data_IF_205421883162
#
_entry.id   IF_205421883162
#
_cell.length_a   1.000
_cell.length_b   1.000
_cell.length_c   1.000
_cell.angle_alpha   90.00
_cell.angle_beta   90.00
_cell.angle_gamma   90.00
#
_symmetry.space_group_name_H-M   'P 1'
#
loop_
_entity.id
_entity.type
_entity.pdbx_description
1 polymer ?
#
# COMPACT_ATOMS: atom_id res chain seq x y z
N UNK A 1 12.18 -86.65 7.35
CA UNK A 1 12.50 -86.42 6.07
C UNK A 1 11.72 -84.83 5.42
N UNK A 2 12.52 -83.93 5.40
CA UNK A 2 12.25 -82.75 4.53
C UNK A 2 13.25 -81.81 4.84
N UNK A 3 14.42 -81.59 3.77
CA UNK A 3 15.76 -80.66 3.93
C UNK A 3 15.52 -79.15 3.79
N UNK A 4 15.92 -78.48 5.21
CA UNK A 4 15.58 -77.40 5.13
C UNK A 4 16.65 -76.48 4.17
N UNK A 5 16.61 -75.81 3.41
CA UNK A 5 17.12 -74.40 2.33
C UNK A 5 17.32 -73.42 3.26
N UNK A 6 18.73 -73.25 3.15
CA UNK A 6 19.36 -72.05 3.96
C UNK A 6 19.46 -70.63 2.94
N UNK A 7 18.78 -69.96 2.62
CA UNK A 7 18.91 -68.29 2.32
C UNK A 7 20.09 -67.72 2.43
N UNK A 8 20.91 -67.46 1.78
CA UNK A 8 22.18 -66.53 2.23
C UNK A 8 21.66 -64.68 2.07
N UNK A 9 22.08 -64.24 2.72
CA UNK A 9 22.23 -63.15 3.04
C UNK A 9 23.20 -62.30 2.35
N UNK A 10 22.49 -61.48 1.35
CA UNK A 10 23.58 -61.02 0.21
C UNK A 10 23.57 -59.28 1.42
N UNK A 11 25.19 -58.79 1.75
CA UNK A 11 25.18 -57.03 2.56
C UNK A 11 24.76 -56.49 1.35
N UNK A 12 23.24 -55.30 1.73
CA UNK A 12 23.80 -54.25 1.07
C UNK A 12 24.88 -53.45 1.34
N UNK A 13 25.19 -52.79 0.41
CA UNK A 13 26.33 -52.12 0.14
C UNK A 13 25.92 -50.81 0.62
N UNK A 14 26.53 -50.21 1.58
CA UNK A 14 26.86 -48.75 1.99
C UNK A 14 27.03 -48.16 1.30
N UNK A 15 26.10 -46.95 0.58
CA UNK A 15 26.01 -45.83 -0.48
C UNK A 15 25.63 -44.80 -0.19
N UNK A 16 24.93 -44.04 0.68
CA UNK A 16 24.09 -43.25 0.16
C UNK A 16 24.49 -42.30 1.96
N UNK A 17 25.62 -41.93 1.56
CA UNK A 17 26.05 -40.43 2.56
C UNK A 17 25.57 -39.58 1.71
N UNK A 18 23.84 -39.24 1.72
CA UNK A 18 23.61 -38.00 1.34
C UNK A 18 24.13 -36.48 2.63
N UNK A 19 24.80 -35.63 1.90
CA UNK A 19 25.69 -35.04 2.66
C UNK A 19 24.49 -33.50 2.39
N UNK A 20 23.88 -34.17 3.22
CA UNK A 20 23.01 -32.90 4.14
C UNK A 20 23.75 -31.82 5.13
N UNK A 21 24.17 -31.06 4.07
CA UNK A 21 24.72 -29.79 4.22
C UNK A 21 23.44 -28.99 4.26
N UNK A 22 23.47 -28.53 5.59
CA UNK A 22 22.31 -27.68 6.23
C UNK A 22 22.61 -25.91 5.49
N UNK A 23 21.47 -26.00 4.47
CA UNK A 23 21.43 -24.93 3.67
C UNK A 23 22.10 -23.96 4.25
N UNK A 24 23.53 -23.01 3.21
CA UNK A 24 23.82 -21.85 4.31
C UNK A 24 22.27 -21.44 4.41
N UNK A 25 22.04 -20.34 5.24
CA UNK A 25 20.98 -19.77 5.93
C UNK A 25 21.85 -18.41 5.49
N UNK A 26 21.51 -18.19 4.21
CA UNK A 26 21.77 -16.22 3.78
C UNK A 26 20.90 -15.74 5.06
N UNK A 27 21.91 -15.18 5.68
CA UNK A 27 21.15 -13.56 6.68
C UNK A 27 20.44 -13.17 6.34
N UNK A 28 19.07 -13.20 6.26
CA UNK A 28 18.01 -12.01 5.58
C UNK A 28 18.23 -10.88 6.74
N UNK A 29 18.72 -9.86 6.33
CA UNK A 29 18.20 -8.17 7.17
C UNK A 29 17.13 -7.15 6.78
N UNK A 30 16.31 -7.79 8.02
CA UNK A 30 15.05 -6.67 7.65
C UNK A 30 15.55 -5.33 7.88
N UNK A 31 16.58 -4.94 8.06
CA UNK A 31 17.21 -3.62 8.63
C UNK A 31 18.96 -3.57 8.25
N UNK A 32 19.50 -2.49 7.22
CA UNK A 32 20.77 -2.86 7.66
C UNK A 32 21.42 -1.27 7.30
N UNK A 33 22.56 -1.07 7.92
CA UNK A 33 23.18 0.10 8.57
C UNK A 33 22.24 1.34 8.04
N UNK A 34 20.87 0.80 8.70
CA UNK A 34 19.70 2.50 9.22
C UNK A 34 20.50 3.36 10.15
N UNK A 35 20.64 4.79 9.36
CA UNK A 35 21.10 5.54 10.46
C UNK A 35 19.98 7.29 10.02
N UNK A 36 19.62 7.91 11.30
CA UNK A 36 19.08 9.04 11.29
C UNK A 36 18.87 9.10 12.31
N UNK A 37 18.45 10.84 12.61
CA UNK A 37 18.28 11.74 13.40
C UNK A 37 16.71 12.07 13.21
N UNK A 38 16.12 12.56 14.04
CA UNK A 38 15.15 13.08 14.09
C UNK A 38 14.80 14.70 14.92
N UNK A 39 14.61 15.74 14.63
CA UNK A 39 14.69 16.74 15.48
C UNK A 39 13.27 16.81 16.21
N UNK A 40 12.81 17.79 17.56
CA UNK A 40 12.09 17.94 18.43
C UNK A 40 11.29 18.76 17.59
N UNK A 41 9.75 18.41 17.57
CA UNK A 41 8.52 18.86 16.60
C UNK A 41 8.82 18.60 15.18
N UNK A 42 9.78 17.62 14.66
CA UNK A 42 9.83 17.51 13.09
C UNK A 42 8.48 16.43 13.26
N UNK A 43 8.01 16.62 11.31
CA UNK A 43 6.95 15.79 10.99
C UNK A 43 8.13 14.70 10.16
N UNK A 44 8.24 13.39 10.28
CA UNK A 44 8.96 12.86 9.27
C UNK A 44 8.10 11.50 8.81
N UNK A 45 8.33 11.90 7.49
CA UNK A 45 7.39 10.63 6.53
C UNK A 45 9.12 9.32 6.63
N UNK A 46 8.30 8.16 6.40
CA UNK A 46 8.66 7.28 6.45
C UNK A 46 8.29 6.24 5.04
N UNK A 47 8.38 6.28 3.86
CA UNK A 47 7.68 5.57 2.69
C UNK A 47 9.05 4.92 2.18
N UNK A 48 8.25 3.78 1.57
CA UNK A 48 8.79 2.63 0.78
C UNK A 48 7.85 1.13 0.28
N UNK A 49 8.16 0.46 -0.08
CA UNK A 49 7.48 -0.59 -0.60
C UNK A 49 6.98 -1.46 0.53
N UNK A 50 6.11 -2.58 0.21
CA UNK A 50 5.89 -3.82 1.20
C UNK A 50 7.50 -4.48 1.13
N UNK A 51 7.69 -4.94 2.49
CA UNK A 51 8.86 -5.48 2.82
C UNK A 51 10.22 -4.78 2.81
N UNK A 52 10.11 -3.54 2.59
CA UNK A 52 10.85 -2.01 3.04
C UNK A 52 11.61 -1.97 3.86
N UNK A 53 10.92 -2.85 5.26
CA UNK A 53 11.33 -3.17 6.50
C UNK A 53 11.03 -1.84 7.75
N UNK A 54 9.69 -0.80 6.89
CA UNK A 54 8.73 -0.08 7.94
C UNK A 54 8.63 -0.36 8.90
N UNK A 55 7.98 -1.30 8.83
CA UNK A 55 7.36 -2.06 10.26
C UNK A 55 8.33 -2.81 11.20
N UNK A 56 9.66 -3.10 10.69
CA UNK A 56 10.25 -3.49 11.98
C UNK A 56 10.77 -2.38 12.32
N UNK A 57 11.43 -1.06 11.31
CA UNK A 57 11.61 0.17 11.94
C UNK A 57 10.94 0.78 13.28
N UNK A 58 9.87 0.38 12.82
CA UNK A 58 8.31 0.78 13.52
C UNK A 58 8.57 0.36 15.42
N UNK A 59 8.44 -1.15 14.91
CA UNK A 59 8.58 -1.71 16.08
C UNK A 59 9.98 -1.43 17.24
N UNK A 60 11.28 -1.10 16.60
CA UNK A 60 12.39 -1.12 17.28
C UNK A 60 12.41 0.48 17.95
N UNK A 61 11.56 1.71 17.37
CA UNK A 61 11.48 2.77 17.79
C UNK A 61 10.26 3.08 19.07
N UNK A 62 9.31 1.99 18.80
CA UNK A 62 8.67 1.68 19.76
C UNK A 62 8.90 0.69 20.96
N UNK A 63 10.09 0.50 21.04
CA UNK A 63 11.19 -0.61 21.78
C UNK A 63 10.10 -1.43 22.02
N UNK A 64 9.26 -2.54 21.18
CA UNK A 64 9.19 -3.61 20.76
C UNK A 64 9.80 -5.14 20.72
N UNK A 65 10.89 -4.58 19.64
CA UNK A 65 11.85 -5.16 19.26
C UNK A 65 13.02 -4.61 19.75
N UNK A 66 14.51 -5.31 20.13
CA UNK A 66 15.17 -4.61 20.18
C UNK A 66 16.39 -4.94 18.83
N UNK A 67 17.35 -4.07 18.43
CA UNK A 67 18.02 -4.10 17.37
C UNK A 67 18.79 -5.56 17.24
N UNK A 68 19.16 -5.77 16.41
CA UNK A 68 20.32 -6.82 16.20
C UNK A 68 21.95 -6.45 16.68
N UNK A 69 21.85 -5.36 16.05
CA UNK A 69 23.09 -4.72 16.56
C UNK A 69 23.21 -2.52 16.48
N UNK A 70 23.83 -1.91 16.52
CA UNK A 70 23.69 -0.43 17.02
C UNK A 70 22.97 -0.46 17.78
N UNK A 71 22.24 1.01 17.88
CA UNK A 71 21.60 1.63 19.11
C UNK A 71 20.51 2.52 18.20
N UNK A 72 19.35 2.91 19.79
CA UNK A 72 18.36 4.01 19.46
C UNK A 72 18.52 4.90 20.40
N UNK A 73 18.10 6.01 20.76
CA UNK A 73 18.35 7.02 21.49
C UNK A 73 17.00 7.80 21.36
N UNK A 74 16.62 7.59 21.97
CA UNK A 74 14.69 8.87 22.55
C UNK A 74 14.73 9.31 23.61
N UNK A 75 14.54 10.77 23.55
CA UNK A 75 14.37 11.58 24.52
C UNK A 75 12.96 11.81 24.56
N UNK A 76 11.54 11.50 25.48
CA UNK A 76 10.45 11.66 26.24
C UNK A 76 9.64 10.29 26.08
N UNK A 77 8.38 10.32 25.89
CA UNK A 77 7.45 9.47 25.81
C UNK A 77 7.36 8.98 24.35
N UNK A 78 7.10 7.69 23.93
CA UNK A 78 7.11 7.36 22.77
C UNK A 78 5.28 7.02 22.83
N UNK A 79 4.59 7.29 22.07
CA UNK A 79 2.95 6.38 21.63
C UNK A 79 3.09 6.15 20.00
N UNK A 80 2.43 4.85 20.68
CA UNK A 80 2.71 4.21 19.31
C UNK A 80 1.06 3.86 18.48
N UNK A 81 0.43 4.32 17.47
CA UNK A 81 -0.59 3.84 16.89
C UNK A 81 -0.78 2.54 16.03
N UNK A 82 0.85 1.81 16.40
CA UNK A 82 0.86 0.59 15.26
C UNK A 82 -0.42 -0.72 15.67
N UNK A 83 -0.83 -0.80 17.05
CA UNK A 83 -1.53 -1.63 17.63
C UNK A 83 -2.94 -1.11 18.03
N UNK A 84 -3.52 -0.46 17.50
CA UNK A 84 -4.87 0.33 17.63
C UNK A 84 -5.48 -0.51 17.99
N UNK A 85 -5.90 -0.64 19.27
CA UNK A 85 -7.00 -1.69 20.09
C UNK A 85 -6.55 -2.55 20.64
N UNK A 86 -5.30 -2.99 20.18
CA UNK A 86 -4.79 -4.10 21.02
C UNK A 86 -4.76 -3.58 22.67
N UNK A 87 -4.99 -4.35 23.90
CA UNK A 87 -5.21 -4.29 24.89
C UNK A 87 -6.80 -4.37 25.44
N UNK A 88 -7.50 -4.13 24.45
CA UNK A 88 -9.60 -3.97 24.77
C UNK A 88 -9.40 -5.46 25.29
N UNK A 89 -10.41 -5.12 25.90
CA UNK A 89 -10.74 -6.61 26.90
C UNK A 89 -12.41 -6.93 26.48
N UNK A 90 -12.27 -8.12 25.46
CA UNK A 90 -13.87 -8.42 24.87
C UNK A 90 -14.60 -8.22 26.07
N UNK A 91 -14.87 -8.79 27.54
CA UNK A 91 -15.73 -9.07 27.87
C UNK A 91 -16.11 -7.61 29.25
N UNK A 92 -14.97 -6.50 29.30
CA UNK A 92 -15.48 -5.27 29.56
C UNK A 92 -16.26 -4.25 28.77
N UNK A 93 -16.76 -3.71 29.69
CA UNK A 93 -17.40 -2.27 28.63
C UNK A 93 -16.68 -1.17 27.87
N UNK A 94 -17.17 -0.25 26.93
CA UNK A 94 -16.62 0.31 26.63
C UNK A 94 -15.87 1.40 27.50
N UNK A 95 -16.28 1.93 28.52
CA UNK A 95 -15.81 2.84 29.56
C UNK A 95 -14.63 1.90 30.23
N UNK A 96 -15.06 0.92 30.65
CA UNK A 96 -14.04 0.42 31.30
C UNK A 96 -12.03 0.04 30.54
N UNK A 97 -12.71 0.01 28.87
CA UNK A 97 -11.71 -0.10 27.73
C UNK A 97 -10.75 1.30 27.47
N UNK A 98 -11.87 2.32 27.55
CA UNK A 98 -10.92 3.86 27.62
C UNK A 98 -9.94 3.62 28.70
N UNK A 99 -9.85 3.12 30.23
CA UNK A 99 -9.36 3.58 31.01
C UNK A 99 -8.05 2.73 30.88
N UNK A 100 -8.47 1.00 30.60
CA UNK A 100 -7.54 -0.15 30.21
C UNK A 100 -6.52 0.60 29.14
N UNK A 101 -7.26 0.45 28.17
CA UNK A 101 -6.14 1.18 26.80
C UNK A 101 -5.70 2.13 26.95
N UNK A 102 -6.11 3.23 27.67
CA UNK A 102 -5.64 4.63 28.03
C UNK A 102 -4.42 4.34 28.80
N UNK A 103 -4.26 3.44 30.42
CA UNK A 103 -3.19 3.06 30.71
C UNK A 103 -1.64 2.35 30.14
N UNK A 104 -2.80 1.35 29.02
CA UNK A 104 -1.78 0.68 28.41
C UNK A 104 -0.73 1.35 27.39
N UNK A 105 -1.19 2.73 26.73
CA UNK A 105 -0.84 3.55 25.91
C UNK A 105 0.23 4.87 26.91
N UNK A 106 -0.15 4.37 28.39
CA UNK A 106 0.99 5.61 29.11
C UNK A 106 0.54 7.12 29.43
N UNK A 107 -1.41 6.96 29.28
CA UNK A 107 -1.72 7.68 30.25
C UNK A 107 -1.94 7.58 31.96
N UNK A 108 -2.01 8.53 32.20
CA UNK A 108 -2.02 8.96 33.44
C UNK A 108 -3.25 8.38 34.22
N UNK A 109 -3.74 7.83 34.98
CA UNK A 109 -5.62 7.90 35.53
C UNK A 109 -6.52 8.85 35.33
N UNK A 110 -5.48 10.50 35.67
CA UNK A 110 -6.01 11.77 35.66
C UNK A 110 -6.18 12.02 34.38
N UNK A 111 -4.97 12.04 33.73
CA UNK A 111 -5.40 12.39 32.05
C UNK A 111 -6.71 11.67 31.18
N UNK A 112 -6.80 10.29 32.12
CA UNK A 112 -8.18 9.42 31.02
C UNK A 112 -9.33 10.45 31.68
N UNK A 113 -9.16 10.38 32.81
CA UNK A 113 -10.29 11.05 33.45
C UNK A 113 -11.01 12.47 32.69
N UNK A 114 -10.04 13.73 32.72
CA UNK A 114 -9.56 14.55 32.35
C UNK A 114 -10.17 14.29 30.37
N UNK A 115 -9.87 13.74 29.70
CA UNK A 115 -9.93 13.61 28.03
C UNK A 115 -11.19 12.62 27.92
N UNK A 116 -11.97 11.72 29.18
CA UNK A 116 -12.74 10.88 28.72
C UNK A 116 -14.01 11.34 28.21
N UNK A 117 -14.29 12.52 28.28
CA UNK A 117 -15.87 12.91 27.10
C UNK A 117 -15.66 12.81 26.05
N UNK A 118 -14.26 13.80 25.88
CA UNK A 118 -13.67 14.28 24.48
C UNK A 118 -13.64 12.55 24.10
N UNK A 119 -12.80 11.88 24.52
CA UNK A 119 -12.53 10.35 23.54
C UNK A 119 -13.74 9.51 23.30
N UNK A 120 -14.98 10.03 23.94
CA UNK A 120 -15.98 9.34 23.41
C UNK A 120 -16.63 9.63 23.12
N UNK A 121 -16.84 11.36 22.86
CA UNK A 121 -17.45 12.19 21.77
C UNK A 121 -16.64 11.92 20.17
N UNK A 122 -15.52 11.82 20.27
CA UNK A 122 -14.91 11.58 19.23
C UNK A 122 -15.02 10.22 18.35
N UNK A 123 -15.26 9.12 19.31
CA UNK A 123 -15.52 7.88 19.02
C UNK A 123 -17.07 7.57 18.47
N UNK A 124 -18.17 8.38 19.26
CA UNK A 124 -19.52 8.27 18.55
C UNK A 124 -19.90 7.18 18.84
N UNK A 125 -19.60 6.70 20.59
CA UNK A 125 -20.04 5.67 21.10
C UNK A 125 -20.57 5.74 22.73
N UNK A 126 -21.74 6.91 22.87
CA UNK A 126 -21.80 7.23 24.17
C UNK A 126 -23.13 6.35 24.40
N UNK A 127 -23.84 5.86 23.52
CA UNK A 127 -24.94 4.77 23.65
C UNK A 127 -24.44 3.76 23.83
N UNK A 128 -23.87 3.48 24.03
CA UNK A 128 -22.76 2.20 23.64
C UNK A 128 -22.19 1.72 24.93
N UNK A 129 -21.61 2.95 25.63
CA UNK A 129 -20.18 3.24 26.47
C UNK A 129 -20.32 1.75 27.34
N UNK A 130 -21.75 1.59 28.57
CA UNK A 130 -21.84 0.70 29.31
C UNK A 130 -22.07 -0.83 28.77
N UNK A 131 -21.97 -1.22 27.62
CA UNK A 131 -22.24 -2.20 27.16
C UNK A 131 -20.76 -3.03 26.98
N UNK A 132 -20.43 -4.78 27.06
CA UNK A 132 -19.19 -4.62 26.81
C UNK A 132 -18.75 -4.80 25.45
N UNK A 133 -17.60 -4.40 24.89
CA UNK A 133 -17.12 -4.31 23.72
C UNK A 133 -17.29 -5.81 22.83
N UNK A 134 -17.23 -7.00 22.66
CA UNK A 134 -17.79 -8.25 22.06
C UNK A 134 -18.84 -7.74 21.81
N UNK A 135 -19.63 -7.04 21.74
CA UNK A 135 -20.83 -6.68 21.59
C UNK A 135 -20.81 -5.51 20.66
N UNK A 136 -19.84 -4.91 19.91
CA UNK A 136 -19.45 -3.67 19.48
C UNK A 136 -19.65 -4.28 17.77
N UNK A 137 -19.74 -3.90 16.53
CA UNK A 137 -19.46 -3.64 15.78
C UNK A 137 -17.67 -3.65 15.42
N UNK A 138 -17.46 -3.68 14.59
CA UNK A 138 -15.82 -3.76 14.32
C UNK A 138 -15.84 -2.26 13.90
N UNK A 139 -16.97 -1.49 13.30
CA UNK A 139 -16.18 -0.18 13.36
C UNK A 139 -16.43 0.61 14.54
N UNK A 140 -17.34 0.05 15.35
CA UNK A 140 -17.43 1.16 16.95
C UNK A 140 -16.25 0.75 17.48
N UNK A 141 -15.36 -1.08 17.23
CA UNK A 141 -14.41 -1.47 18.37
C UNK A 141 -13.28 -0.65 17.82
N UNK A 142 -12.88 -0.11 16.61
CA UNK A 142 -11.70 0.71 16.26
C UNK A 142 -11.94 2.11 16.00
N UNK A 143 -13.37 2.62 16.15
CA UNK A 143 -13.27 4.27 16.22
C UNK A 143 -12.90 4.21 17.63
N UNK A 144 -13.29 3.54 18.80
CA UNK A 144 -13.12 3.88 20.21
C UNK A 144 -11.49 3.60 20.57
N UNK A 145 -11.03 2.66 20.52
CA UNK A 145 -9.52 2.39 20.04
C UNK A 145 -8.77 3.30 19.65
N UNK A 146 -9.42 4.06 18.41
CA UNK A 146 -8.52 5.04 17.71
C UNK A 146 -8.80 6.35 18.63
N UNK A 147 -10.13 6.66 19.33
CA UNK A 147 -10.25 8.10 20.01
C UNK A 147 -9.54 7.64 20.76
N UNK A 148 -9.19 6.82 21.96
CA UNK A 148 -7.90 7.23 23.15
C UNK A 148 -6.94 7.20 22.84
N UNK A 149 -6.49 6.34 21.16
CA UNK A 149 -5.07 6.74 21.04
C UNK A 149 -4.70 8.28 20.25
N UNK A 150 -5.95 8.59 19.37
CA UNK A 150 -5.81 10.18 18.97
C UNK A 150 -5.79 11.18 20.40
N UNK A 151 -6.04 10.57 21.31
CA UNK A 151 -6.04 11.64 22.68
C UNK A 151 -4.70 11.30 23.65
N UNK A 152 -4.07 10.72 23.06
CA UNK A 152 -2.70 10.77 23.72
C UNK A 152 -2.10 11.88 23.89
N UNK A 153 -0.71 12.07 24.40
CA UNK A 153 -0.21 13.54 24.40
C UNK A 153 1.57 13.11 24.70
N UNK A 154 2.08 12.30 23.65
CA UNK A 154 3.38 11.72 23.82
C UNK A 154 4.10 12.92 23.49
N UNK A 155 5.18 13.23 23.64
CA UNK A 155 6.59 14.14 22.82
C UNK A 155 6.95 13.57 21.50
N UNK A 156 6.77 11.77 21.34
CA UNK A 156 6.75 11.36 20.03
C UNK A 156 5.71 10.72 20.11
N UNK A 157 5.23 10.39 18.75
CA UNK A 157 4.02 10.13 17.63
C UNK A 157 4.96 9.19 16.77
N UNK A 158 4.43 7.83 16.99
CA UNK A 158 4.73 7.28 15.81
C UNK A 158 3.17 6.46 14.91
N UNK A 159 3.16 6.84 14.07
CA UNK A 159 1.81 6.09 13.38
C UNK A 159 2.11 5.71 12.04
N UNK A 160 1.54 4.67 11.85
CA UNK A 160 1.18 3.69 10.68
C UNK A 160 0.05 3.35 10.03
N UNK A 161 0.08 3.22 8.44
CA UNK A 161 -1.31 3.24 7.81
C UNK A 161 -2.46 3.06 8.78
N UNK A 162 -3.09 2.50 10.00
CA UNK A 162 -4.05 2.56 10.42
C UNK A 162 -4.54 3.75 10.48
N UNK A 163 -4.49 5.14 9.98
CA UNK A 163 -5.20 6.09 9.56
C UNK A 163 -6.62 5.64 8.48
N UNK A 164 -6.07 4.69 7.97
CA UNK A 164 -7.47 4.12 7.25
C UNK A 164 -8.74 3.33 7.43
N UNK A 165 -8.82 3.38 8.82
CA UNK A 165 -9.34 2.31 9.59
C UNK A 165 -11.04 3.59 9.94
N UNK A 166 -11.63 3.01 9.47
CA UNK A 166 -13.49 3.49 9.71
C UNK A 166 -13.86 4.38 8.53
N UNK A 167 -15.10 4.83 8.17
CA UNK A 167 -15.70 5.42 6.99
C UNK A 167 -14.85 7.08 6.90
N UNK A 168 -15.12 7.15 5.76
CA UNK A 168 -14.56 8.13 4.79
C UNK A 168 -14.77 9.80 6.27
N UNK A 169 -15.88 9.77 6.74
CA UNK A 169 -16.00 11.00 7.77
C UNK A 169 -15.08 10.80 9.05
N UNK A 170 -15.24 9.59 9.71
CA UNK A 170 -13.82 9.51 11.19
C UNK A 170 -12.47 9.29 10.24
N UNK A 171 -12.27 8.93 9.25
CA UNK A 171 -10.98 9.20 8.74
C UNK A 171 -10.57 10.50 8.65
N UNK A 172 -11.19 11.30 7.75
CA UNK A 172 -10.95 12.83 7.88
C UNK A 172 -10.92 13.53 9.24
N UNK A 173 -11.71 13.22 10.39
CA UNK A 173 -11.70 13.76 11.86
C UNK A 173 -10.28 12.98 12.23
N UNK A 174 -9.55 11.62 11.83
CA UNK A 174 -8.31 11.29 12.41
C UNK A 174 -7.25 11.95 11.95
N UNK A 175 -7.42 12.33 10.32
CA UNK A 175 -6.58 13.30 9.72
C UNK A 175 -6.41 14.80 9.98
N UNK A 176 -7.45 15.56 10.59
CA UNK A 176 -7.65 16.44 11.37
C UNK A 176 -7.10 16.97 12.96
N UNK A 177 -7.29 15.64 13.58
CA UNK A 177 -6.55 15.29 15.04
C UNK A 177 -5.19 15.10 14.71
N UNK A 178 -4.75 14.57 13.86
CA UNK A 178 -3.37 14.45 13.11
C UNK A 178 -2.75 16.15 13.16
N UNK A 179 -3.26 16.73 12.51
CA UNK A 179 -2.94 18.19 12.20
C UNK A 179 -2.53 18.49 13.38
N UNK A 180 -3.39 18.63 13.96
CA UNK A 180 -3.96 19.58 15.43
C UNK A 180 -2.52 19.23 16.35
N UNK A 181 -2.38 17.94 16.48
CA UNK A 181 -0.50 17.00 17.53
C UNK A 181 0.38 17.65 16.11
N UNK A 182 0.14 17.59 15.40
CA UNK A 182 1.36 18.56 14.65
C UNK A 182 1.50 20.22 14.59
N UNK A 183 0.65 20.69 14.89
CA UNK A 183 0.65 21.70 15.22
C UNK A 183 1.18 22.64 16.30
N UNK A 184 1.01 21.47 17.49
CA UNK A 184 1.48 21.76 18.93
C UNK A 184 2.82 21.88 19.28
N UNK A 185 3.54 21.56 17.47
CA UNK A 185 4.89 20.80 17.73
C UNK A 185 5.41 19.77 18.57
N UNK A 186 4.88 18.56 18.51
CA UNK A 186 5.35 17.48 18.71
C UNK A 186 5.86 16.74 17.16
N UNK A 187 6.87 15.66 17.99
CA UNK A 187 7.87 14.91 16.77
C UNK A 187 6.66 13.77 16.44
N UNK A 188 6.55 13.83 15.41
CA UNK A 188 6.10 12.61 14.46
C UNK A 188 6.49 11.68 13.62
N UNK A 189 6.59 10.61 13.72
CA UNK A 189 7.33 9.63 12.97
C UNK A 189 5.71 9.16 11.81
N UNK A 190 5.90 9.25 10.91
CA UNK A 190 4.23 9.25 9.67
C UNK A 190 4.79 8.25 8.87
N UNK A 191 4.33 6.55 8.86
CA UNK A 191 4.53 5.88 8.15
C UNK A 191 2.95 5.49 7.18
N UNK A 192 2.89 6.25 5.71
CA UNK A 192 1.89 5.45 5.14
C UNK A 192 2.54 5.34 3.71
N UNK A 193 1.62 4.42 2.83
CA UNK A 193 1.93 4.64 1.15
C UNK A 193 1.00 5.44 0.75
N UNK A 194 0.03 6.58 0.53
CA UNK A 194 -0.81 7.63 0.41
C UNK A 194 0.24 8.77 0.51
N UNK A 195 0.88 8.98 -0.63
CA UNK A 195 1.69 10.52 -0.77
C UNK A 195 0.78 11.53 -0.59
N UNK A 196 -0.59 11.75 -0.62
CA UNK A 196 -1.54 12.63 -0.51
C UNK A 196 -0.84 13.37 1.06
N UNK A 197 -1.16 12.26 1.77
CA UNK A 197 -1.12 12.25 3.17
C UNK A 197 0.26 12.66 3.14
N UNK A 198 1.37 11.68 2.67
CA UNK A 198 2.48 12.24 3.18
C UNK A 198 2.76 13.86 2.79
N UNK A 199 2.70 14.12 1.68
CA UNK A 199 2.55 15.24 0.92
C UNK A 199 1.92 17.07 2.17
N UNK A 200 1.23 16.47 2.89
CA UNK A 200 0.25 17.37 3.83
C UNK A 200 0.85 17.00 4.89
N UNK A 201 1.27 16.43 5.42
CA UNK A 201 1.67 16.36 7.01
C UNK A 201 3.15 16.41 7.36
N UNK A 202 3.99 15.76 6.68
CA UNK A 202 5.35 15.93 6.69
C UNK A 202 6.35 16.84 5.78
N UNK A 203 7.07 17.19 6.55
CA UNK A 203 8.09 18.56 5.80
C UNK A 203 9.57 17.58 6.08
N UNK A 204 9.80 16.50 6.22
CA UNK A 204 10.96 15.46 5.39
C UNK A 204 10.44 14.07 5.51
N UNK A 205 11.07 13.05 4.25
CA UNK A 205 10.78 12.17 4.27
C UNK A 205 12.38 11.30 4.36
N UNK A 206 11.97 9.55 4.55
CA UNK A 206 13.29 8.95 4.59
C UNK A 206 12.63 7.87 3.58
N UNK A 207 12.81 7.50 2.21
CA UNK A 207 12.88 6.32 1.41
C UNK A 207 13.76 4.75 1.89
N UNK A 208 13.14 4.26 2.88
CA UNK A 208 13.23 2.71 2.49
C UNK A 208 12.89 1.78 1.64
N UNK A 209 14.19 0.56 1.11
CA UNK A 209 13.95 -0.32 0.26
C UNK A 209 14.83 -1.08 0.56
N UNK A 210 14.65 -2.27 0.83
CA UNK A 210 15.50 -3.36 1.23
C UNK A 210 15.83 -3.59 2.64
N UNK A 211 15.54 -2.59 3.46
CA UNK A 211 16.32 -2.59 4.53
C UNK A 211 17.12 -1.57 4.90
N UNK A 212 17.27 -0.88 4.19
CA UNK A 212 17.86 0.11 3.88
C UNK A 212 17.30 1.96 3.45
N UNK A 213 18.41 3.10 3.98
CA UNK A 213 17.87 4.08 3.82
C UNK A 213 18.48 4.57 2.61
N UNK A 214 17.59 4.97 1.37
CA UNK A 214 18.05 5.48 -0.27
C UNK A 214 17.62 6.45 -0.16
N UNK A 215 17.16 7.39 0.46
CA UNK A 215 17.02 8.31 0.11
C UNK A 215 16.78 8.83 1.41
N UNK A 216 17.21 10.47 2.37
CA UNK A 216 16.33 11.34 3.32
C UNK A 216 16.45 12.75 2.71
N UNK A 217 15.51 13.46 2.93
CA UNK A 217 15.35 14.60 2.42
C UNK A 217 13.94 15.45 2.70
N UNK A 218 13.53 16.67 1.79
CA UNK A 218 12.10 17.20 1.99
C UNK A 218 11.45 16.26 0.98
N UNK A 219 10.04 16.44 1.64
CA UNK A 219 9.21 15.35 1.24
C UNK A 219 8.73 15.09 -0.63
N UNK A 220 9.15 16.67 -1.00
CA UNK A 220 8.53 16.40 -2.73
C UNK A 220 10.09 15.36 -3.27
N UNK A 221 11.46 15.96 -2.79
CA UNK A 221 12.15 15.10 -3.00
C UNK A 221 12.39 13.60 -3.05
N UNK A 222 12.13 13.29 -1.95
CA UNK A 222 11.26 11.59 -1.24
C UNK A 222 10.95 11.02 -2.12
N UNK A 223 9.34 12.09 -1.98
CA UNK A 223 8.54 11.12 -3.17
C UNK A 223 9.46 10.95 -4.62
N UNK A 224 9.76 11.83 -5.44
CA UNK A 224 10.64 12.14 -6.60
C UNK A 224 11.44 10.88 -6.12
N UNK A 225 12.17 10.60 -5.70
CA UNK A 225 13.12 9.52 -5.72
C UNK A 225 13.07 7.97 -5.02
N UNK A 226 11.70 8.12 -4.42
CA UNK A 226 10.70 6.86 -4.13
C UNK A 226 10.07 6.19 -5.47
N UNK A 227 9.74 7.35 -6.34
CA UNK A 227 9.25 7.39 -7.22
C UNK A 227 9.69 7.04 -8.79
N UNK A 228 10.81 7.22 -8.76
CA UNK A 228 11.87 6.93 -9.46
C UNK A 228 12.31 5.53 -9.34
N UNK A 229 12.27 4.97 -8.04
CA UNK A 229 13.22 3.70 -7.51
C UNK A 229 11.89 2.89 -7.96
N UNK A 230 10.60 3.21 -7.43
CA UNK A 230 9.37 2.39 -8.27
C UNK A 230 9.65 2.15 -9.70
N UNK A 231 9.69 3.71 -10.46
CA UNK A 231 9.63 3.50 -11.98
C UNK A 231 11.11 1.98 -12.96
N UNK A 232 12.19 2.46 -11.94
CA UNK A 232 13.04 1.99 -12.38
C UNK A 232 12.90 0.38 -11.59
N UNK A 233 12.50 -0.50 -11.20
CA UNK A 233 11.63 -1.54 -10.62
C UNK A 233 10.43 -1.95 -11.80
N UNK A 234 10.27 -0.83 -12.52
CA UNK A 234 8.62 -0.83 -13.42
C UNK A 234 9.46 -1.15 -14.94
N UNK A 235 10.84 -0.09 -14.60
CA UNK A 235 11.50 -0.72 -15.74
C UNK A 235 11.79 -2.32 -15.90
N UNK A 236 11.04 -2.48 -16.89
CA UNK A 236 10.63 -3.96 -17.71
C UNK A 236 11.91 -4.30 -18.09
N UNK A 237 12.86 -3.88 -17.78
CA UNK A 237 13.95 -4.63 -18.50
C UNK A 237 14.61 -6.09 -17.32
N UNK A 238 13.76 -6.58 -16.60
CA UNK A 238 14.72 -7.32 -15.45
C UNK A 238 13.60 -8.68 -14.90
N UNK A 239 12.61 -8.49 -16.06
CA UNK A 239 11.27 -9.75 -16.39
C UNK A 239 12.11 -11.06 -16.55
N UNK A 240 13.39 -11.67 -16.55
CA UNK A 240 14.13 -12.43 -17.45
C UNK A 240 13.18 -13.95 -16.60
N UNK A 241 12.02 -13.72 -16.49
CA UNK A 241 11.18 -14.32 -16.05
C UNK A 241 9.76 -14.96 -16.68
N UNK A 242 9.43 -13.56 -17.23
CA UNK A 242 8.10 -13.71 -17.14
C UNK A 242 7.77 -14.46 -18.81
N UNK A 243 6.78 -15.39 -18.95
CA UNK A 243 6.54 -15.78 -20.12
C UNK A 243 5.63 -15.49 -20.81
N UNK A 244 6.10 -14.84 -22.55
CA UNK A 244 5.57 -14.10 -23.52
C UNK A 244 5.25 -14.96 -24.56
N UNK A 245 4.24 -14.65 -25.12
CA UNK A 245 3.76 -15.05 -26.47
C UNK A 245 3.73 -13.42 -27.40
N UNK A 246 3.71 -14.76 -28.81
CA UNK A 246 4.40 -13.63 -29.78
C UNK A 246 5.43 -13.82 -30.72
N UNK A 247 5.68 -13.25 -31.61
CA UNK A 247 6.44 -13.21 -32.90
C UNK A 247 7.70 -12.05 -32.01
N UNK A 248 8.07 -11.28 -30.97
CA UNK A 248 8.75 -10.02 -30.87
C UNK A 248 9.20 -9.06 -31.61
N UNK A 249 8.29 -8.83 -33.11
CA UNK A 249 8.28 -7.85 -33.37
C UNK A 249 8.03 -6.53 -33.06
N UNK A 250 7.24 -5.98 -31.90
CA UNK A 250 6.65 -5.24 -31.40
C UNK A 250 6.75 -5.24 -29.60
N UNK A 251 7.67 -5.16 -29.04
CA UNK A 251 7.40 -5.36 -28.09
C UNK A 251 7.32 -4.02 -26.58
N UNK A 252 6.38 -4.53 -25.67
CA UNK A 252 6.13 -3.19 -24.34
C UNK A 252 7.31 -3.25 -23.63
N UNK A 253 7.60 -1.85 -23.16
CA UNK A 253 8.58 -1.95 -22.08
C UNK A 253 8.62 -1.25 -20.50
N UNK A 254 7.18 -0.21 -21.09
CA UNK A 254 7.24 0.81 -19.92
C UNK A 254 6.12 0.78 -19.63
N UNK A 255 5.24 1.47 -18.78
CA UNK A 255 4.23 1.84 -18.48
C UNK A 255 4.06 3.13 -17.20
N UNK A 256 3.14 4.13 -17.29
CA UNK A 256 3.06 5.27 -16.39
C UNK A 256 2.40 6.21 -16.82
N UNK A 257 2.13 6.90 -16.02
CA UNK A 257 0.88 7.32 -15.18
C UNK A 257 0.77 9.40 -15.43
N UNK A 258 -0.18 9.62 -16.44
CA UNK A 258 0.17 11.51 -16.23
C UNK A 258 -1.21 12.12 -16.38
N UNK A 259 -1.01 12.90 -15.34
CA UNK A 259 -1.94 13.74 -15.49
C UNK A 259 -2.54 14.68 -16.18
N UNK A 260 -3.42 15.86 -16.04
CA UNK A 260 -4.19 16.17 -16.67
C UNK A 260 -3.18 17.43 -18.01
N UNK A 261 -2.25 17.55 -17.06
CA UNK A 261 -1.35 18.42 -18.06
C UNK A 261 -0.44 17.96 -18.20
N UNK A 262 -0.30 16.57 -18.35
CA UNK A 262 0.73 15.59 -18.77
C UNK A 262 1.67 15.70 -18.20
N UNK A 263 2.01 15.95 -17.40
CA UNK A 263 2.65 15.56 -15.70
C UNK A 263 3.08 13.81 -15.42
N UNK A 264 3.82 13.35 -15.47
CA UNK A 264 4.05 12.45 -14.64
C UNK A 264 3.80 11.86 -13.43
N UNK A 265 2.73 11.02 -13.05
CA UNK A 265 2.05 11.02 -11.66
C UNK A 265 2.30 9.33 -11.43
N UNK A 266 2.49 9.07 -9.79
CA UNK A 266 3.20 7.52 -9.59
C UNK A 266 1.31 7.79 -8.56
N UNK A 267 0.68 8.25 -8.53
CA UNK A 267 -1.08 7.52 -8.05
C UNK A 267 -1.73 8.49 -8.81
N UNK A 268 -2.92 8.02 -9.36
CA UNK A 268 -3.98 8.83 -9.47
C UNK A 268 -5.05 9.18 -8.52
N UNK A 269 -6.07 9.85 -9.14
CA UNK A 269 -7.27 9.83 -7.59
C UNK A 269 -8.98 9.77 -8.40
N UNK A 270 -9.49 8.93 -7.92
CA UNK A 270 -10.63 8.71 -8.36
C UNK A 270 -11.51 9.64 -8.67
N UNK A 271 -12.34 9.82 -10.01
CA UNK A 271 -13.06 11.10 -10.53
C UNK A 271 -12.15 11.94 -11.67
N UNK A 272 -10.68 12.01 -11.21
CA UNK A 272 -9.90 12.59 -11.95
C UNK A 272 -9.32 11.96 -13.67
N UNK A 273 -9.43 13.15 -14.63
CA UNK A 273 -8.43 12.53 -15.59
C UNK A 273 -7.21 11.91 -14.97
N UNK A 274 -7.19 11.07 -16.26
CA UNK A 274 -5.98 10.40 -16.16
C UNK A 274 -4.89 9.88 -17.13
N UNK A 275 -4.16 10.04 -17.72
CA UNK A 275 -3.68 9.36 -18.90
C UNK A 275 -2.44 7.95 -18.70
N UNK A 276 -2.91 7.07 -19.07
CA UNK A 276 -2.13 5.62 -19.04
C UNK A 276 -1.02 6.13 -20.02
N UNK A 277 0.05 5.65 -20.05
CA UNK A 277 1.36 5.60 -20.68
C UNK A 277 1.97 4.64 -21.20
N UNK A 278 2.10 3.70 -22.58
CA UNK A 278 2.82 2.66 -22.25
C UNK A 278 3.94 2.63 -23.51
N UNK A 279 5.44 2.58 -23.12
CA UNK A 279 6.22 2.14 -24.16
C UNK A 279 6.39 1.02 -24.72
N UNK A 280 6.81 0.92 -25.85
CA UNK A 280 7.30 0.00 -26.80
C UNK A 280 8.51 0.28 -27.74
N UNK A 281 9.15 -1.09 -27.96
CA UNK A 281 9.85 -0.81 -28.56
C UNK A 281 9.69 -1.92 -30.24
N UNK A 282 10.33 -1.68 -31.26
CA UNK A 282 10.07 -2.35 -32.66
C UNK A 282 10.92 -2.47 -33.29
N UNK A 283 10.76 -3.84 -33.40
CA UNK A 283 11.57 -3.91 -35.04
C UNK A 283 12.43 -3.46 -36.44
N UNK A 284 12.98 -2.77 -36.75
CA UNK A 284 13.32 -1.74 -38.05
C UNK A 284 12.64 -2.18 -39.75
N UNK A 285 11.84 -3.34 -39.14
CA UNK A 285 11.30 -4.21 -40.34
C UNK A 285 9.36 -4.36 -40.08
N UNK A 286 8.95 -3.65 -39.02
CA UNK A 286 7.38 -3.55 -38.32
C UNK A 286 6.88 -2.02 -39.00
N UNK A 287 6.42 -2.30 -40.59
CA UNK A 287 5.88 -0.96 -41.36
C UNK A 287 4.20 -1.65 -41.26
N UNK A 288 3.64 -2.81 -40.31
CA UNK A 288 2.58 -2.95 -40.67
C UNK A 288 2.05 -2.09 -39.32
N UNK A 289 0.64 -2.15 -39.30
CA UNK A 289 -0.43 -1.50 -38.54
C UNK A 289 -0.30 -2.32 -37.04
N UNK A 290 0.10 -1.17 -36.60
CA UNK A 290 0.44 -2.03 -34.72
C UNK A 290 -1.47 -1.71 -34.03
N UNK A 291 -1.95 -2.27 -33.35
CA UNK A 291 -3.13 -2.98 -32.52
C UNK A 291 -2.31 -2.91 -30.59
N UNK A 292 -3.25 -2.56 -29.74
CA UNK A 292 -2.96 -2.21 -28.47
C UNK A 292 -3.98 -2.54 -27.51
N UNK A 293 -3.98 -3.54 -27.19
CA UNK A 293 -4.91 -4.05 -25.73
C UNK A 293 -4.12 -3.52 -24.27
N UNK A 294 -5.31 -3.36 -23.38
CA UNK A 294 -4.69 -3.29 -22.35
C UNK A 294 -6.10 -3.78 -21.26
N UNK A 295 -5.46 -4.43 -20.12
CA UNK A 295 -6.80 -4.61 -19.10
C UNK A 295 -6.14 -4.23 -17.94
N UNK A 296 -7.29 -3.99 -17.11
CA UNK A 296 -7.13 -3.48 -15.42
C UNK A 296 -7.36 -5.04 -14.13
N UNK A 297 -6.84 -5.07 -13.72
CA UNK A 297 -7.33 -6.01 -12.07
C UNK A 297 -6.70 -5.78 -11.22
N UNK A 298 -8.37 -6.40 -10.19
CA UNK A 298 -7.96 -6.35 -8.84
C UNK A 298 -6.61 -6.66 -8.40
N UNK A 299 -5.88 -6.58 -7.29
CA UNK A 299 -5.33 -7.53 -6.64
C UNK A 299 -5.21 -8.78 -6.42
N UNK A 300 -6.67 -9.04 -5.95
CA UNK A 300 -7.07 -10.94 -6.45
C UNK A 300 -7.39 -11.37 -7.64
N UNK A 301 -6.80 -10.35 -8.69
CA UNK A 301 -6.46 -11.11 -9.89
C UNK A 301 -7.70 -10.99 -10.91
N UNK A 302 -8.77 -10.53 -10.37
CA UNK A 302 -10.14 -10.40 -11.05
C UNK A 302 -9.85 -9.53 -12.28
N UNK A 303 -10.73 -9.42 -13.52
CA UNK A 303 -10.37 -8.68 -14.47
C UNK A 303 -11.46 -7.74 -14.12
N UNK A 304 -11.52 -6.31 -14.06
CA UNK A 304 -12.00 -5.08 -14.23
C UNK A 304 -12.77 -4.60 -15.57
N UNK A 305 -12.08 -4.34 -16.33
CA UNK A 305 -11.51 -4.03 -17.90
C UNK A 305 -10.68 -4.69 -18.56
N UNK A 306 -11.23 -4.44 -19.80
CA UNK A 306 -10.56 -5.05 -20.80
C UNK A 306 -10.47 -3.92 -22.37
N UNK A 307 -9.61 -3.17 -22.52
CA UNK A 307 -9.72 -2.13 -23.76
C UNK A 307 -8.65 -2.56 -24.69
N UNK A 308 -9.36 -2.87 -25.94
CA UNK A 308 -8.39 -3.05 -27.62
C UNK A 308 -8.41 -1.99 -27.96
N UNK A 309 -7.81 -1.36 -28.97
CA UNK A 309 -7.78 0.00 -30.05
C UNK A 309 -8.38 -0.64 -31.10
N UNK A 310 -8.26 -2.14 -31.52
CA UNK A 310 -8.88 -1.96 -32.43
C UNK A 310 -10.37 -2.47 -32.10
N UNK A 311 -11.08 -2.81 -31.53
CA UNK A 311 -12.15 -2.47 -31.18
C UNK A 311 -12.91 -1.03 -31.28
N UNK A 312 -12.08 0.20 -31.03
CA UNK A 312 -12.54 1.14 -31.57
C UNK A 312 -12.11 1.63 -32.90
N UNK A 313 -11.87 0.62 -33.58
CA UNK A 313 -11.50 0.92 -34.76
C UNK A 313 -10.15 1.41 -34.50
N UNK A 314 -9.21 1.91 -34.32
CA UNK A 314 -7.60 2.73 -33.62
C UNK A 314 -6.92 1.36 -34.20
N UNK A 315 -5.97 1.67 -35.41
CA UNK A 315 -4.75 1.37 -35.49
C UNK A 315 -3.68 2.78 -35.29
N UNK A 316 -2.29 1.79 -35.52
CA UNK A 316 -1.07 3.14 -35.12
C UNK A 316 -0.55 2.44 -35.85
N UNK A 317 -0.23 3.67 -37.47
CA UNK A 317 1.18 4.08 -38.38
C UNK A 317 1.42 5.17 -39.02
N UNK A 318 2.49 5.25 -39.10
CA UNK A 318 3.49 3.88 -38.72
C UNK A 318 3.98 4.04 -37.32
N UNK A 319 4.65 2.38 -37.31
CA UNK A 319 5.08 1.99 -35.91
C UNK A 319 6.54 2.31 -36.25
N UNK A 320 7.27 3.29 -34.90
CA UNK A 320 8.30 3.44 -34.86
C UNK A 320 9.41 2.49 -34.38
N UNK A 321 10.27 2.59 -34.22
CA UNK A 321 11.34 1.50 -33.56
C UNK A 321 11.18 1.88 -31.53
N UNK A 322 10.92 2.81 -31.70
CA UNK A 322 9.99 3.19 -30.18
C UNK A 322 9.46 4.38 -30.21
N UNK A 323 8.22 4.07 -29.20
CA UNK A 323 7.32 5.03 -29.20
C UNK A 323 6.31 4.81 -27.83
N UNK A 324 5.52 5.80 -27.60
CA UNK A 324 4.16 5.63 -26.60
C UNK A 324 3.03 5.44 -26.85
N UNK A 325 2.29 4.65 -26.59
CA UNK A 325 1.15 4.62 -27.23
C UNK A 325 0.07 5.29 -25.55
N UNK A 326 -0.68 5.73 -25.65
CA UNK A 326 -1.28 6.92 -25.03
C UNK A 326 -2.81 6.49 -24.89
N UNK A 327 -3.45 6.08 -23.47
CA UNK A 327 -5.11 5.90 -23.22
C UNK A 327 -5.13 7.19 -22.43
N UNK A 328 -6.21 8.01 -22.67
CA UNK A 328 -6.53 9.24 -21.85
C UNK A 328 -7.88 9.11 -21.65
N UNK A 329 -8.36 8.81 -19.57
CA UNK A 329 -9.55 9.10 -19.78
C UNK A 329 -10.18 10.51 -19.08
N UNK A 330 -11.12 11.02 -18.93
CA UNK A 330 -11.63 12.08 -18.97
C UNK A 330 -11.67 12.28 -17.22
N UNK A 331 -12.40 11.10 -17.13
CA UNK A 331 -12.73 10.54 -15.35
C UNK A 331 -12.38 9.37 -15.06
N UNK A 332 -11.63 9.14 -14.09
CA UNK A 332 -11.43 8.04 -13.37
C UNK A 332 -12.21 7.00 -12.69
N UNK A 333 -13.25 6.42 -13.68
CA UNK A 333 -14.36 5.87 -12.85
C UNK A 333 -13.76 4.42 -12.03
N UNK A 334 -12.31 3.90 -11.70
CA UNK A 334 -11.89 3.33 -10.37
C UNK A 334 -11.84 3.63 -9.10
N UNK A 335 -12.17 2.69 -8.24
CA UNK A 335 -12.41 3.07 -7.14
C UNK A 335 -10.35 3.64 -6.36
N UNK A 336 -10.54 4.04 -4.73
CA UNK A 336 -9.42 3.94 -4.51
C UNK A 336 -8.95 2.35 -4.32
N UNK A 337 -7.86 2.30 -4.68
CA UNK A 337 -7.33 1.01 -4.44
C UNK A 337 -5.71 0.90 -4.84
N UNK A 338 -5.60 -0.61 -5.20
CA UNK A 338 -4.16 -0.98 -5.85
C UNK A 338 -4.80 -1.52 -7.20
N UNK A 339 -4.14 -1.35 -8.29
CA UNK A 339 -4.54 -2.39 -9.76
C UNK A 339 -3.34 -2.73 -10.16
N UNK A 340 -3.40 -4.05 -11.20
CA UNK A 340 -2.42 -4.63 -11.83
C UNK A 340 -3.02 -4.43 -13.54
N UNK A 341 -2.05 -4.01 -14.00
CA UNK A 341 -2.31 -4.14 -15.78
C UNK A 341 -1.32 -5.23 -16.50
N UNK A 342 -2.28 -5.49 -16.99
CA UNK A 342 -1.90 -6.69 -18.85
C UNK A 342 -2.05 -6.09 -19.68
N UNK A 343 -1.03 -6.26 -21.01
CA UNK A 343 -1.37 -5.91 -22.05
C UNK A 343 -0.90 -6.61 -23.31
N UNK A 344 -1.35 -6.55 -24.60
CA UNK A 344 -1.20 -7.51 -25.72
C UNK A 344 -1.00 -6.72 -27.02
N UNK A 345 -0.07 -6.56 -27.29
CA UNK A 345 0.69 -5.94 -28.86
C UNK A 345 0.12 -7.35 -29.73
N UNK A 346 -0.36 -6.36 -30.92
CA UNK A 346 -1.01 -7.01 -32.36
C UNK A 346 -0.53 -6.23 -33.50
N UNK A 347 0.23 -6.65 -34.16
CA UNK A 347 0.96 -6.60 -35.72
C UNK A 347 0.17 -7.60 -36.70
N UNK A 348 -0.93 -6.95 -37.62
CA UNK A 348 -1.37 -7.39 -37.94
C UNK A 348 -2.55 -8.56 -38.38
N UNK A 349 -2.84 -7.95 -36.89
CA UNK A 349 -3.68 -9.02 -36.30
C UNK A 349 -3.31 -10.21 -35.79
N UNK A 350 -1.70 -10.26 -35.45
CA UNK A 350 -1.33 -11.56 -35.03
C UNK A 350 -0.40 -10.95 -34.13
N UNK A 351 -0.45 -11.67 -32.78
CA UNK A 351 0.81 -11.53 -31.51
C UNK A 351 2.22 -11.20 -31.75
N UNK A 352 1.83 -9.76 -31.49
CA UNK A 352 3.65 -9.51 -31.77
C UNK A 352 4.48 -9.93 -30.12
N UNK A 353 3.58 -9.36 -28.93
CA UNK A 353 3.94 -9.64 -27.47
C UNK A 353 2.56 -9.67 -26.48
N UNK A 354 2.63 -10.53 -25.78
CA UNK A 354 1.16 -11.00 -24.92
C UNK A 354 2.28 -11.83 -23.51
N UNK A 355 3.34 -10.86 -22.53
CA UNK A 355 3.31 -11.28 -21.24
C UNK A 355 2.19 -11.97 -20.95
N UNK A 356 2.10 -13.03 -20.09
CA UNK A 356 1.02 -13.86 -19.53
C UNK A 356 0.92 -13.63 -17.83
N UNK A 357 1.87 -12.32 -17.81
CA UNK A 357 1.74 -12.05 -15.56
C UNK A 357 1.47 -10.55 -16.21
N UNK A 358 1.09 -9.95 -14.97
CA UNK A 358 0.78 -8.88 -15.15
C UNK A 358 1.93 -7.65 -15.19
N UNK A 359 2.18 -6.59 -16.02
CA UNK A 359 3.01 -6.01 -16.54
C UNK A 359 3.51 -4.86 -15.83
N UNK A 360 2.58 -4.55 -14.80
CA UNK A 360 2.54 -2.86 -14.05
C UNK A 360 1.39 -3.77 -12.93
N UNK A 361 1.65 -1.69 -11.87
CA UNK A 361 1.18 -1.93 -10.96
C UNK A 361 0.64 -0.16 -10.82
N UNK A 362 -0.49 -0.19 -10.39
CA UNK A 362 -0.37 1.34 -9.95
C UNK A 362 -1.24 1.16 -8.88
N UNK A 363 -1.08 2.86 -8.06
CA UNK A 363 -1.93 2.87 -6.80
C UNK A 363 -3.40 4.54 -7.54
N UNK A 364 -4.65 4.08 -7.01
CA UNK A 364 -5.53 5.09 -6.54
C UNK A 364 -5.87 5.62 -5.66
N UNK A 365 -5.77 6.62 -5.07
CA UNK A 365 -6.00 7.46 -3.93
C UNK A 365 -7.64 7.80 -4.31
N UNK A 366 -7.95 7.70 -2.85
CA UNK A 366 -9.43 8.57 -3.17
C UNK A 366 -9.45 10.04 -3.45
N UNK A 367 -10.66 9.99 -4.03
CA UNK A 367 -10.97 11.37 -4.76
C UNK A 367 -12.22 12.17 -4.79
N UNK A 368 -13.07 12.99 -5.00
CA UNK A 368 -14.11 13.12 -4.82
C UNK A 368 -15.50 12.87 -6.31
N UNK A 369 -15.40 11.66 -6.08
CA UNK A 369 -15.91 10.97 -7.83
C UNK A 369 -17.12 11.44 -7.77
N UNK A 370 -18.06 12.18 -6.84
CA UNK A 370 -19.39 12.52 -7.13
C UNK A 370 -19.52 13.79 -6.89
N UNK A 371 -18.60 14.84 -6.76
CA UNK A 371 -18.41 16.45 -6.30
C UNK A 371 -19.77 16.73 -4.89
N UNK A 372 -19.39 16.00 -3.92
CA UNK A 372 -19.97 16.20 -2.87
C UNK A 372 -18.71 16.07 -1.88
N UNK A 373 -18.11 16.20 -2.16
CA UNK A 373 -16.73 16.49 -1.05
C UNK A 373 -16.53 14.88 -0.03
N UNK A 374 -17.18 13.72 -0.62
CA UNK A 374 -17.40 12.39 0.29
C UNK A 374 -16.00 11.21 -0.79
N UNK A 375 -15.68 11.39 0.56
CA UNK A 375 -14.17 10.17 -0.32
C UNK A 375 -15.04 8.49 -0.20
N UNK A 376 -14.90 8.12 -1.41
CA UNK A 376 -15.02 6.72 -1.38
C UNK A 376 -14.04 5.66 -1.35
N UNK A 377 -14.46 4.11 -0.60
CA UNK A 377 -13.65 3.29 -0.36
C UNK A 377 -13.90 2.05 -1.36
N UNK A 378 -12.81 1.34 -1.16
CA UNK A 378 -12.57 0.16 -1.76
C UNK A 378 -13.11 -1.17 -1.28
N UNK A 379 -13.90 -0.57 -0.18
CA UNK A 379 -14.81 -1.85 0.20
C UNK A 379 -16.17 -1.54 -0.63
N UNK A 380 -16.71 -0.82 -1.23
CA UNK A 380 -18.07 -0.52 -1.93
C UNK A 380 -17.76 -1.68 -3.40
N UNK A 381 -16.95 -1.88 -4.11
CA UNK A 381 -16.70 -2.42 -4.90
C UNK A 381 -15.11 -1.55 -5.66
N UNK A 382 -15.16 -2.45 -7.15
CA UNK A 382 -13.93 -1.64 -7.88
C UNK A 382 -14.13 -0.75 -8.53
N UNK A 383 -15.45 -0.40 -9.04
CA UNK A 383 -15.95 0.83 -9.91
C UNK A 383 -16.77 1.29 -9.59
N UNK A 384 -16.97 2.55 -10.02
CA UNK A 384 -17.69 3.62 -9.40
C UNK A 384 -18.49 3.95 -10.75
N UNK A 385 -19.95 4.34 -10.69
CA UNK A 385 -21.01 4.40 -11.41
C UNK A 385 -21.87 5.67 -11.32
N UNK A 386 -21.92 6.67 -12.18
CA UNK A 386 -22.61 7.81 -12.50
C UNK A 386 -24.02 7.72 -12.86
N UNK A 387 -25.14 7.96 -12.56
CA UNK A 387 -26.28 7.88 -12.39
C UNK A 387 -27.44 8.56 -11.93
N UNK A 388 -28.50 9.37 -12.61
CA UNK A 388 -29.42 9.74 -11.48
C UNK A 388 -30.60 8.87 -11.35
N UNK A 389 -30.76 9.46 -10.03
CA UNK A 389 -32.23 8.86 -9.53
C UNK A 389 -33.25 9.26 -9.24
N UNK A 390 -34.37 8.84 -9.61
CA UNK A 390 -35.68 9.64 -9.68
C UNK A 390 -36.48 8.73 -8.72
N UNK A 391 -37.17 9.26 -7.60
CA UNK A 391 -38.08 9.12 -6.69
C UNK A 391 -39.36 9.03 -7.22
N UNK A 392 -40.08 7.71 -7.76
CA UNK A 392 -41.50 7.93 -8.12
C UNK A 392 -42.41 7.19 -7.59
N UNK A 393 -43.13 8.28 -6.91
CA UNK A 393 -45.02 7.48 -6.62
C UNK A 393 -45.63 6.54 -7.18
N UNK A 394 -45.67 5.36 -6.75
CA UNK A 394 -46.63 4.20 -7.05
C UNK A 394 -47.86 4.83 -6.60
N UNK A 395 -48.74 4.83 -7.50
CA UNK A 395 -50.03 4.67 -7.07
C UNK A 395 -51.17 3.59 -7.64
#
# INVERSE_FOLDING_TARGET
MGKGQSAKSRPLSSGLTSDLRPPTSEVFWALKDVSFDVTQGEVVGIIGRNGAGKSTLLKILSRITEPTTGRVRIRGRVASLLEVGTGFHPELTGRENVFLNGAILGMTREEIKRKFDEIVAFAEVEKFLDTPVKRYSSGMYVRLAFAVAAHLEPEILIVDEVLAVGDAQFQKKCLGKMRDVVGVGRTVLFVSHQMSAIESICSRCIVLNSGQIKFAGTTAEAIRAYSREVVSTIDYQDSAGIKRVGNGLVRFTSFGLEDEQGQKIYSAASGKPLTLVFGYEATPHSKQPLSFGFSIHTTTGQTICVLYSDYQGITFSPVHERGMLKFTTPRLILAPGSYYVAVRLLVDGKETDFPKDFVARFDIDTGDFYGQGVGFHSGNGPVLIEGDWQHLAIT
#
